data_IF_876324177020
#
_entry.id   IF_876324177020
#
_cell.length_a   1.000
_cell.length_b   1.000
_cell.length_c   1.000
_cell.angle_alpha   90.00
_cell.angle_beta   90.00
_cell.angle_gamma   90.00
#
_symmetry.space_group_name_H-M   'P 1'
#
loop_
_entity.id
_entity.type
_entity.pdbx_description
1 polymer ?
#
# COMPACT_ATOMS: atom_id res chain seq x y z
N UNK A 1 -40.75 -4.18 5.31
CA UNK A 1 -39.52 -3.04 5.21
C UNK A 1 -39.11 -3.99 3.77
N UNK A 2 -39.55 -3.24 2.19
CA UNK A 2 -38.93 -4.07 1.15
C UNK A 2 -37.47 -3.48 1.47
N UNK A 3 -36.59 -4.52 1.53
CA UNK A 3 -34.96 -4.61 0.90
C UNK A 3 -34.66 -3.57 -0.42
N UNK A 4 -34.28 -2.28 0.21
CA UNK A 4 -34.14 -1.67 -1.53
C UNK A 4 -33.33 -2.71 -2.17
N UNK A 5 -34.13 -2.34 -3.87
CA UNK A 5 -33.25 -3.22 -4.60
C UNK A 5 -31.59 -2.45 -4.93
N UNK A 6 -30.58 -3.64 -4.27
CA UNK A 6 -29.22 -2.90 -4.45
C UNK A 6 -29.01 -2.73 -6.19
N UNK A 7 -28.83 -1.10 -6.10
CA UNK A 7 -28.52 -0.63 -7.57
C UNK A 7 -26.97 -0.67 -7.82
N UNK A 8 -26.63 -1.20 -8.93
CA UNK A 8 -25.29 -1.39 -9.01
C UNK A 8 -25.00 -0.70 -10.23
N UNK A 9 -23.98 0.14 -10.62
CA UNK A 9 -23.11 0.67 -11.39
C UNK A 9 -21.56 0.02 -12.04
N UNK A 10 -21.54 -0.30 -13.64
CA UNK A 10 -19.95 -0.58 -13.48
C UNK A 10 -19.42 0.40 -13.84
N UNK A 11 -18.20 0.88 -13.98
CA UNK A 11 -16.90 1.48 -14.26
C UNK A 11 -15.68 1.02 -14.87
N UNK A 12 -16.05 0.94 -16.20
CA UNK A 12 -15.45 -0.09 -17.30
C UNK A 12 -16.12 -0.91 -17.33
N UNK A 13 -15.79 -2.22 -18.20
CA UNK A 13 -16.39 -3.13 -19.26
C UNK A 13 -15.42 -4.23 -19.61
N UNK A 14 -14.61 -5.40 -18.99
CA UNK A 14 -14.24 -6.17 -19.16
C UNK A 14 -14.58 -7.30 -19.66
N UNK A 15 -14.18 -8.11 -19.99
CA UNK A 15 -14.62 -9.29 -20.18
C UNK A 15 -15.20 -10.46 -19.00
N UNK A 16 -14.68 -10.33 -18.17
CA UNK A 16 -14.45 -10.74 -16.81
C UNK A 16 -15.99 -9.91 -15.82
N UNK A 17 -15.99 -8.56 -16.31
CA UNK A 17 -17.40 -8.14 -15.98
C UNK A 17 -18.66 -8.86 -16.16
N UNK A 18 -18.45 -9.60 -17.49
CA UNK A 18 -19.96 -10.09 -18.17
C UNK A 18 -20.86 -11.34 -16.79
N UNK A 19 -19.50 -12.05 -16.17
CA UNK A 19 -19.57 -12.63 -15.47
C UNK A 19 -20.39 -12.66 -14.45
N UNK A 20 -19.29 -11.18 -13.60
CA UNK A 20 -19.95 -10.92 -12.50
C UNK A 20 -21.31 -9.85 -12.44
N UNK A 21 -21.33 -9.40 -13.87
CA UNK A 21 -22.85 -8.86 -14.00
C UNK A 21 -24.19 -9.93 -14.10
N UNK A 22 -23.78 -11.05 -15.35
CA UNK A 22 -24.81 -11.84 -14.98
C UNK A 22 -24.97 -12.79 -13.55
N UNK A 23 -24.36 -12.53 -12.74
CA UNK A 23 -24.35 -13.37 -11.48
C UNK A 23 -24.96 -12.12 -10.45
N UNK A 24 -25.19 -11.10 -10.85
CA UNK A 24 -25.72 -9.72 -9.83
C UNK A 24 -26.94 -10.04 -10.31
N UNK A 25 -27.53 -10.28 -11.47
CA UNK A 25 -28.85 -9.90 -11.99
C UNK A 25 -29.48 -11.29 -11.80
N UNK A 26 -28.58 -12.86 -11.60
CA UNK A 26 -28.99 -14.02 -10.91
C UNK A 26 -29.62 -13.73 -9.55
N UNK A 27 -28.85 -12.61 -8.55
CA UNK A 27 -29.19 -12.46 -7.38
C UNK A 27 -29.95 -11.67 -7.02
N UNK A 28 -31.06 -11.30 -8.37
CA UNK A 28 -31.83 -10.03 -8.34
C UNK A 28 -31.27 -8.53 -8.11
N UNK A 29 -30.27 -8.25 -7.76
CA UNK A 29 -29.72 -7.07 -7.93
C UNK A 29 -30.33 -6.36 -9.65
N UNK A 30 -30.27 -5.28 -9.08
CA UNK A 30 -30.81 -4.12 -10.57
C UNK A 30 -29.45 -3.19 -10.77
N UNK A 31 -28.99 -3.30 -12.38
CA UNK A 31 -28.25 -2.79 -12.77
C UNK A 31 -28.51 -1.57 -13.56
N UNK A 32 -28.32 0.03 -12.46
CA UNK A 32 -28.71 1.18 -12.78
C UNK A 32 -28.23 1.44 -14.03
N UNK A 33 -26.79 1.68 -14.47
CA UNK A 33 -25.97 2.40 -15.11
C UNK A 33 -24.91 1.35 -15.37
N UNK A 34 -24.46 2.07 -16.62
CA UNK A 34 -22.94 1.95 -17.11
C UNK A 34 -22.06 2.62 -17.44
N UNK A 35 -21.26 2.89 -17.01
CA UNK A 35 -19.76 3.84 -17.62
C UNK A 35 -19.12 3.09 -18.44
N UNK A 36 -19.09 3.24 -19.85
CA UNK A 36 -17.95 2.10 -20.51
C UNK A 36 -17.01 3.41 -21.46
N UNK A 37 -16.00 3.21 -21.22
CA UNK A 37 -14.47 3.51 -22.04
C UNK A 37 -14.54 2.94 -23.68
N UNK A 38 -14.98 2.09 -23.65
CA UNK A 38 -15.03 0.71 -24.69
C UNK A 38 -16.05 -0.13 -24.74
N UNK A 39 -17.16 0.54 -25.70
CA UNK A 39 -18.63 -0.14 -25.78
C UNK A 39 -18.47 -1.51 -26.47
N UNK A 40 -17.56 -2.02 -26.71
CA UNK A 40 -17.26 -3.16 -27.21
C UNK A 40 -17.91 -5.04 -26.49
N UNK A 41 -17.62 -4.88 -24.96
CA UNK A 41 -17.70 -6.01 -24.42
C UNK A 41 -19.31 -6.30 -23.86
N UNK A 42 -19.86 -5.02 -23.82
CA UNK A 42 -21.07 -4.89 -23.26
C UNK A 42 -22.26 -5.89 -24.18
N UNK A 43 -22.67 -7.10 -23.66
CA UNK A 43 -23.52 -7.84 -24.21
C UNK A 43 -24.67 -7.45 -25.12
N UNK A 44 -25.03 -7.48 -26.00
CA UNK A 44 -26.37 -6.83 -26.95
C UNK A 44 -27.62 -7.13 -26.34
N UNK A 45 -27.58 -8.20 -25.72
CA UNK A 45 -28.87 -8.40 -24.60
C UNK A 45 -29.41 -7.51 -23.41
N UNK A 46 -28.08 -6.74 -23.04
CA UNK A 46 -28.44 -5.36 -21.72
C UNK A 46 -28.85 -4.33 -22.20
N UNK A 47 -28.23 -4.12 -23.29
CA UNK A 47 -28.31 -2.62 -23.95
C UNK A 47 -29.92 -2.00 -23.17
N UNK A 48 -30.90 -2.65 -23.77
CA UNK A 48 -31.87 -1.72 -23.64
C UNK A 48 -32.45 -1.18 -21.86
N UNK A 49 -31.73 -2.10 -21.00
CA UNK A 49 -32.17 -1.91 -19.61
C UNK A 49 -30.78 -1.40 -18.75
N UNK A 50 -30.06 -0.58 -19.12
CA UNK A 50 -28.95 -0.10 -18.65
C UNK A 50 -28.90 0.91 -19.61
N UNK A 51 -28.77 2.20 -18.46
CA UNK A 51 -28.41 3.77 -18.86
C UNK A 51 -26.77 3.78 -18.83
N UNK A 52 -26.38 4.37 -19.86
CA UNK A 52 -24.96 4.75 -20.44
C UNK A 52 -24.54 6.53 -19.91
N UNK A 53 -24.19 6.10 -19.15
CA UNK A 53 -23.36 7.63 -18.19
C UNK A 53 -22.46 8.20 -19.54
N UNK A 54 -22.39 9.52 -19.44
CA UNK A 54 -21.31 10.14 -20.37
C UNK A 54 -20.37 10.21 -19.50
N UNK A 55 -20.45 10.69 -18.29
CA UNK A 55 -18.65 10.91 -17.67
C UNK A 55 -19.33 9.83 -15.98
N UNK A 56 -18.02 9.38 -15.55
CA UNK A 56 -18.42 8.98 -14.71
C UNK A 56 -18.46 10.26 -13.23
N UNK A 57 -18.21 11.54 -13.65
CA UNK A 57 -18.22 12.14 -12.73
C UNK A 57 -20.01 12.32 -12.52
N UNK A 58 -20.94 12.22 -13.54
CA UNK A 58 -22.07 11.84 -12.89
C UNK A 58 -22.72 11.32 -11.43
N UNK A 59 -21.79 10.12 -11.04
CA UNK A 59 -21.85 9.30 -9.79
C UNK A 59 -21.56 9.92 -8.40
N UNK A 60 -21.19 11.09 -8.90
CA UNK A 60 -20.97 11.58 -7.46
C UNK A 60 -22.47 12.72 -7.39
N UNK A 61 -23.28 12.46 -7.82
CA UNK A 61 -24.44 13.44 -7.96
C UNK A 61 -25.42 11.94 -7.17
N UNK A 62 -24.99 10.60 -7.33
CA UNK A 62 -25.77 9.45 -6.81
C UNK A 62 -25.93 9.75 -5.49
N UNK A 63 -27.17 8.87 -4.67
CA UNK A 63 -26.83 8.69 -3.22
C UNK A 63 -25.40 7.86 -2.97
N UNK A 64 -24.53 7.95 -1.98
CA UNK A 64 -23.49 7.34 -1.65
C UNK A 64 -24.08 5.88 -0.87
N UNK A 65 -24.84 5.87 -0.93
CA UNK A 65 -25.79 4.42 -0.15
C UNK A 65 -25.85 3.37 -1.51
N UNK A 66 -25.86 3.87 -2.73
CA UNK A 66 -25.54 3.20 -3.97
C UNK A 66 -24.58 2.76 -4.38
N UNK A 67 -24.44 1.27 -4.10
CA UNK A 67 -23.35 0.44 -4.52
C UNK A 67 -22.46 0.42 -5.70
N UNK A 68 -21.32 0.50 -6.05
CA UNK A 68 -20.64 1.18 -7.17
C UNK A 68 -19.72 -0.48 -7.53
N UNK A 69 -19.81 -1.05 -8.39
CA UNK A 69 -18.89 -1.89 -9.26
C UNK A 69 -17.78 -1.12 -10.32
N UNK A 70 -16.69 -1.42 -9.51
CA UNK A 70 -15.77 -0.83 -10.36
C UNK A 70 -14.94 -1.60 -10.76
N UNK A 71 -14.83 -1.95 -12.38
CA UNK A 71 -14.24 -2.73 -13.23
C UNK A 71 -13.44 -1.89 -13.92
N UNK A 72 -12.58 -1.54 -13.57
CA UNK A 72 -11.36 -0.44 -13.74
C UNK A 72 -9.85 -1.08 -13.65
N UNK A 73 -9.46 -1.65 -14.72
CA UNK A 73 -8.02 -1.63 -14.63
C UNK A 73 -6.92 -0.97 -13.97
N UNK A 74 -6.98 -1.16 -12.68
CA UNK A 74 -6.42 0.37 -12.02
C UNK A 74 -4.82 0.56 -12.18
N UNK A 75 -4.02 -0.28 -13.07
CA UNK A 75 -3.14 0.03 -13.59
C UNK A 75 -2.57 1.43 -14.38
N UNK A 76 -4.03 1.78 -14.62
CA UNK A 76 -3.92 3.41 -15.53
C UNK A 76 -4.50 4.08 -14.63
N UNK A 77 -3.16 5.28 -14.83
CA UNK A 77 -3.21 6.37 -13.65
C UNK A 77 -4.84 7.35 -13.82
N UNK A 78 -5.38 7.66 -15.07
CA UNK A 78 -6.77 7.78 -14.75
C UNK A 78 -7.58 7.39 -14.40
N UNK A 79 -7.76 5.39 -14.17
CA UNK A 79 -8.94 5.21 -13.13
C UNK A 79 -8.10 5.31 -11.89
N UNK A 80 -7.18 5.01 -11.45
CA UNK A 80 -6.64 5.94 -9.52
C UNK A 80 -7.25 7.04 -9.49
N UNK A 81 -7.69 8.23 -10.13
CA UNK A 81 -7.96 8.85 -9.74
C UNK A 81 -9.39 9.05 -10.01
N UNK A 82 -10.37 8.14 -10.80
CA UNK A 82 -11.90 8.10 -10.55
C UNK A 82 -12.02 7.52 -9.21
N UNK A 83 -10.93 6.57 -8.87
CA UNK A 83 -11.29 5.29 -7.60
C UNK A 83 -10.98 5.90 -6.68
N UNK A 84 -10.08 7.07 -6.44
CA UNK A 84 -9.71 7.85 -5.51
C UNK A 84 -10.75 8.77 -5.16
N UNK A 85 -11.38 9.44 -5.68
CA UNK A 85 -12.66 10.37 -6.11
C UNK A 85 -13.56 9.49 -5.47
N UNK A 86 -13.82 8.48 -5.84
CA UNK A 86 -15.36 7.48 -5.41
C UNK A 86 -14.97 7.51 -3.98
N UNK A 87 -14.03 6.57 -3.59
CA UNK A 87 -14.02 6.35 -2.03
C UNK A 87 -13.69 6.89 -0.81
N UNK A 88 -12.66 8.28 -1.68
CA UNK A 88 -13.30 9.81 -0.72
C UNK A 88 -15.02 10.11 -0.58
N UNK A 89 -15.71 9.88 -1.44
CA UNK A 89 -17.23 10.48 -1.14
C UNK A 89 -17.70 9.36 -0.82
N UNK A 90 -16.83 8.54 -0.12
CA UNK A 90 -17.84 7.36 1.29
C UNK A 90 -18.46 6.15 -0.25
N UNK A 91 -18.72 6.16 -1.44
CA UNK A 91 -18.71 5.07 -2.71
C UNK A 91 -18.15 3.48 -2.06
N UNK A 92 -19.08 2.45 -1.66
CA UNK A 92 -18.44 1.26 -1.24
C UNK A 92 -18.57 0.30 -3.30
N UNK A 93 -17.26 0.43 -2.68
CA UNK A 93 -16.43 -0.14 -4.12
C UNK A 93 -16.04 -1.86 -4.32
N UNK A 94 -16.78 -2.75 -4.90
CA UNK A 94 -15.78 -4.29 -5.80
C UNK A 94 -14.78 -3.24 -6.85
N UNK A 95 -13.38 -4.15 -6.47
CA UNK A 95 -12.58 -3.82 -7.69
C UNK A 95 -12.46 -5.07 -7.75
N UNK A 96 -12.72 -5.04 -9.35
CA UNK A 96 -12.06 -6.67 -10.58
C UNK A 96 -10.85 -6.55 -10.81
N UNK A 97 -10.29 -8.07 -10.43
CA UNK A 97 -8.62 -7.94 -10.83
C UNK A 97 -7.74 -6.12 -10.65
N UNK A 98 -7.50 -5.93 -9.14
CA UNK A 98 -6.95 -5.60 -8.76
C UNK A 98 -5.26 -5.27 -9.06
N UNK A 99 -5.36 -4.42 -10.29
CA UNK A 99 -3.84 -4.52 -10.78
C UNK A 99 -2.59 -3.54 -10.45
N UNK A 100 -3.75 -2.64 -9.14
CA UNK A 100 -2.97 -1.45 -8.61
C UNK A 100 -1.29 -1.73 -7.98
N UNK A 101 -0.43 -0.99 -7.97
CA UNK A 101 0.54 -0.88 -6.84
C UNK A 101 0.46 -0.83 -5.67
N UNK A 102 1.09 -1.75 -5.28
CA UNK A 102 1.22 -1.71 -3.34
C UNK A 102 0.98 -0.35 -2.62
N UNK A 103 1.60 0.93 -3.47
CA UNK A 103 1.83 2.20 -2.87
C UNK A 103 0.11 2.60 -2.98
N UNK A 104 -0.21 2.46 -3.87
CA UNK A 104 -1.79 3.06 -4.48
C UNK A 104 -2.66 2.18 -3.68
N UNK A 105 -2.68 1.26 -3.48
CA UNK A 105 -3.48 -0.20 -2.87
C UNK A 105 -3.20 0.86 -1.43
N UNK A 106 -2.12 0.76 -0.62
CA UNK A 106 -2.19 1.67 0.79
C UNK A 106 -2.93 3.15 1.28
N UNK A 107 -2.36 3.76 -0.19
CA UNK A 107 -3.14 4.63 -0.65
C UNK A 107 -4.62 4.67 -0.18
N UNK A 108 -4.94 4.10 -0.86
CA UNK A 108 -6.77 3.69 -1.55
C UNK A 108 -7.11 3.38 0.24
N UNK A 109 -6.15 2.65 1.03
CA UNK A 109 -6.83 1.99 2.57
C UNK A 109 -7.29 2.97 3.49
N UNK A 110 -6.00 3.76 2.69
CA UNK A 110 -6.40 5.27 4.13
C UNK A 110 -7.67 6.09 3.81
N UNK A 111 -7.61 5.81 2.90
CA UNK A 111 -8.90 6.79 1.99
C UNK A 111 -10.22 6.08 2.64
N UNK A 112 -10.09 4.87 2.38
CA UNK A 112 -11.28 3.81 3.36
C UNK A 112 -11.35 4.32 4.45
N UNK A 113 -10.46 3.91 5.04
CA UNK A 113 -10.53 4.11 6.70
C UNK A 113 -11.03 5.47 7.10
N UNK A 114 -10.99 6.63 6.45
CA UNK A 114 -11.68 8.08 6.51
C UNK A 114 -12.71 8.45 6.16
N UNK A 115 -13.34 7.47 4.98
CA UNK A 115 -14.46 7.72 4.69
C UNK A 115 -15.34 6.61 4.91
N UNK A 116 -14.96 5.60 5.54
CA UNK A 116 -15.76 4.97 5.55
C UNK A 116 -16.41 3.92 4.66
N UNK A 117 -15.93 4.12 3.64
CA UNK A 117 -16.27 3.25 2.12
C UNK A 117 -15.97 1.98 3.05
N UNK A 118 -16.61 0.87 1.95
CA UNK A 118 -16.50 -0.29 1.82
C UNK A 118 -15.62 -0.68 0.55
N UNK A 119 -14.29 -1.35 0.20
CA UNK A 119 -13.41 -1.62 -0.50
C UNK A 119 -13.80 -3.00 -0.96
N UNK A 120 -14.00 -4.11 -1.69
CA UNK A 120 -13.58 -5.42 -2.00
C UNK A 120 -12.70 -6.32 -2.84
N UNK A 121 -11.71 -6.58 -2.83
CA UNK A 121 -10.75 -6.70 -4.08
C UNK A 121 -11.54 -7.83 -4.35
N UNK A 122 -12.18 -7.71 -5.53
CA UNK A 122 -12.42 -9.16 -6.32
C UNK A 122 -11.75 -10.26 -7.02
N UNK A 123 -11.01 -11.15 -6.53
CA UNK A 123 -9.79 -11.81 -6.51
C UNK A 123 -10.57 -12.92 -6.76
N UNK A 124 -10.40 -13.71 -8.23
CA UNK A 124 -11.17 -15.19 -8.40
C UNK A 124 -11.18 -16.08 -7.65
N UNK A 125 -12.30 -16.99 -6.43
CA UNK A 125 -11.84 -17.99 -5.44
C UNK A 125 -11.44 -19.05 -5.90
N UNK A 126 -10.50 -19.37 -5.76
CA UNK A 126 -9.90 -21.37 -6.21
C UNK A 126 -9.80 -21.59 -5.64
N UNK A 127 -9.91 -21.48 -3.54
CA UNK A 127 -9.47 -22.63 -3.19
C UNK A 127 -10.81 -22.88 -1.69
N UNK A 128 -12.32 -22.75 -2.15
CA UNK A 128 -13.42 -22.71 -1.68
C UNK A 128 -13.46 -23.78 -1.06
N UNK A 129 -12.65 -25.24 -1.68
CA UNK A 129 -12.98 -26.71 -0.92
C UNK A 129 -11.77 -27.09 -0.11
N UNK A 130 -11.00 -25.84 0.18
CA UNK A 130 -10.06 -26.71 1.25
C UNK A 130 -10.25 -26.51 2.68
N UNK A 131 -10.87 -27.41 3.54
CA UNK A 131 -11.28 -27.75 4.51
C UNK A 131 -9.87 -27.08 5.56
N UNK A 132 -10.60 -25.64 6.26
CA UNK A 132 -9.62 -24.98 6.85
C UNK A 132 -8.84 -25.33 8.22
N UNK A 133 -9.19 -27.21 9.15
CA UNK A 133 -8.63 -27.30 10.19
C UNK A 133 -7.57 -28.18 9.53
N UNK A 134 -7.40 -28.49 7.74
CA UNK A 134 -5.87 -29.49 7.68
C UNK A 134 -4.43 -28.25 7.93
N UNK A 135 -3.49 -29.04 8.60
CA UNK A 135 -2.09 -28.31 8.54
C UNK A 135 -1.26 -28.57 7.49
N UNK A 136 -1.01 -27.55 6.44
CA UNK A 136 -0.50 -27.49 4.98
C UNK A 136 0.79 -27.22 5.94
N UNK A 137 2.00 -27.84 5.49
CA UNK A 137 3.55 -27.22 5.68
C UNK A 137 4.17 -27.14 4.45
N UNK A 138 3.29 -26.80 2.81
CA UNK A 138 4.07 -26.89 1.75
C UNK A 138 2.86 -27.20 0.92
N UNK A 139 2.63 -25.54 -0.33
CA UNK A 139 2.13 -25.71 -1.11
C UNK A 139 3.00 -25.67 -2.29
N UNK A 140 2.54 -26.43 -3.44
CA UNK A 140 3.36 -26.43 -5.04
C UNK A 140 2.18 -25.24 -5.77
N UNK A 141 2.51 -24.33 -6.20
CA UNK A 141 1.96 -23.94 -6.85
C UNK A 141 2.71 -23.62 -8.54
N UNK A 142 1.54 -24.27 -9.29
CA UNK A 142 2.05 -24.11 -10.92
C UNK A 142 1.23 -23.41 -11.48
N UNK A 143 1.50 -22.51 -12.05
CA UNK A 143 0.74 -21.48 -12.88
C UNK A 143 1.13 -21.26 -14.14
N UNK A 144 -0.07 -21.18 -15.11
CA UNK A 144 0.26 -21.32 -16.76
C UNK A 144 0.05 -20.19 -16.87
N UNK A 145 1.13 -19.02 -17.41
CA UNK A 145 1.07 -17.44 -17.59
C UNK A 145 1.55 -17.46 -18.76
N UNK A 146 0.86 -16.99 -20.18
CA UNK A 146 0.86 -16.72 -21.39
C UNK A 146 1.73 -15.59 -21.89
N UNK A 147 2.16 -14.83 -20.98
CA UNK A 147 2.77 -13.57 -21.27
C UNK A 147 4.45 -13.78 -20.80
N UNK A 148 4.20 -14.55 -19.63
CA UNK A 148 5.61 -14.52 -18.52
C UNK A 148 6.17 -13.25 -18.34
N UNK A 149 5.03 -12.15 -18.42
CA UNK A 149 5.57 -10.80 -17.89
C UNK A 149 5.49 -10.69 -15.95
N UNK A 150 6.60 -10.16 -15.98
CA UNK A 150 6.53 -9.71 -14.43
C UNK A 150 5.45 -9.28 -14.37
N UNK A 151 4.94 -7.95 -14.66
CA UNK A 151 3.65 -7.45 -14.14
C UNK A 151 2.35 -9.00 -14.05
N UNK A 152 2.21 -9.71 -15.09
CA UNK A 152 1.42 -11.10 -14.68
C UNK A 152 2.13 -11.83 -14.03
N UNK A 153 2.85 -12.09 -13.75
CA UNK A 153 3.59 -12.81 -12.42
C UNK A 153 3.13 -12.49 -11.23
N UNK A 154 3.81 -10.81 -11.10
CA UNK A 154 2.95 -10.24 -9.56
C UNK A 154 1.59 -10.67 -9.67
N UNK A 155 1.04 -9.72 -10.38
CA UNK A 155 -0.71 -10.07 -10.14
C UNK A 155 -1.38 -11.52 -10.12
N UNK A 156 -0.49 -12.54 -10.62
CA UNK A 156 -1.11 -13.78 -10.25
C UNK A 156 -0.82 -14.37 -8.94
N UNK A 157 0.47 -14.27 -8.66
CA UNK A 157 1.02 -14.52 -7.55
C UNK A 157 -0.27 -13.54 -6.02
N UNK A 158 -0.39 -12.26 -6.34
CA UNK A 158 -1.05 -11.09 -5.64
C UNK A 158 -2.55 -11.85 -5.37
N UNK A 159 -3.22 -12.60 -6.12
CA UNK A 159 -4.50 -12.95 -6.68
C UNK A 159 -4.15 -14.49 -5.33
N UNK A 160 -3.06 -15.24 -5.67
CA UNK A 160 -2.83 -16.86 -5.01
C UNK A 160 -2.76 -16.34 -3.27
N UNK A 161 -1.66 -15.48 -3.03
CA UNK A 161 -1.28 -15.25 -1.38
C UNK A 161 -2.93 -14.46 -1.05
N UNK A 162 -3.65 -13.79 -1.74
CA UNK A 162 -4.89 -13.29 -0.63
C UNK A 162 -5.78 -14.40 -0.34
N UNK A 163 -5.53 -16.01 -1.56
CA UNK A 163 -6.45 -16.77 -0.73
C UNK A 163 -5.74 -18.05 -0.28
N UNK A 164 -4.57 -17.84 0.01
CA UNK A 164 -3.95 -18.51 0.70
C UNK A 164 -4.07 -18.20 2.01
N UNK A 165 -3.92 -16.50 2.52
CA UNK A 165 -3.76 -15.95 3.66
C UNK A 165 -4.66 -16.55 4.81
N UNK A 166 -6.34 -16.42 4.48
CA UNK A 166 -6.46 -17.57 5.43
C UNK A 166 -6.38 -18.90 6.28
N UNK A 167 -5.65 -19.52 5.39
CA UNK A 167 -5.34 -20.78 5.54
C UNK A 167 -3.50 -21.00 6.08
N UNK A 168 -2.99 -20.24 5.30
CA UNK A 168 -1.78 -20.19 5.80
C UNK A 168 -0.89 -18.86 6.32
N UNK A 169 -1.50 -17.84 6.71
CA UNK A 169 -1.35 -16.67 7.50
C UNK A 169 -0.41 -15.94 6.90
N UNK A 170 0.01 -14.57 7.10
CA UNK A 170 0.76 -13.47 6.58
C UNK A 170 1.98 -14.12 6.00
N UNK A 171 2.70 -13.94 4.84
CA UNK A 171 3.79 -13.78 4.27
C UNK A 171 4.79 -12.99 4.77
N UNK A 172 5.82 -13.70 5.21
CA UNK A 172 6.91 -13.33 6.20
C UNK A 172 8.26 -13.04 5.93
N UNK A 173 8.62 -14.15 4.93
CA UNK A 173 9.95 -13.99 3.98
C UNK A 173 9.44 -14.73 2.22
N UNK A 174 10.62 -13.80 1.43
CA UNK A 174 10.02 -14.39 0.27
C UNK A 174 11.38 -14.31 -0.83
N UNK A 175 11.50 -15.17 -1.16
CA UNK A 175 12.63 -15.64 -2.42
C UNK A 175 12.36 -16.16 -3.98
N UNK A 176 12.96 -15.09 -4.77
CA UNK A 176 12.83 -15.72 -5.69
C UNK A 176 13.98 -15.87 -6.58
N UNK A 177 14.18 -16.93 -7.61
CA UNK A 177 14.82 -17.16 -8.17
C UNK A 177 14.76 -17.58 -9.84
N UNK A 178 15.48 -16.98 -10.71
CA UNK A 178 15.45 -17.43 -12.44
C UNK A 178 16.39 -18.34 -13.18
N UNK A 179 16.06 -19.34 -13.37
CA UNK A 179 16.97 -20.03 -13.90
C UNK A 179 17.90 -20.01 -14.96
N UNK A 180 18.33 -18.76 -15.49
CA UNK A 180 18.98 -18.77 -16.50
C UNK A 180 19.54 -16.68 -16.39
N UNK A 181 20.98 -16.94 -16.01
CA UNK A 181 21.59 -15.79 -16.52
C UNK A 181 21.16 -14.80 -15.94
N UNK A 182 22.17 -13.40 -15.98
CA UNK A 182 22.19 -12.09 -15.31
C UNK A 182 21.69 -11.59 -15.78
N UNK A 183 19.98 -11.21 -16.11
CA UNK A 183 19.51 -10.45 -17.32
C UNK A 183 18.96 -9.65 -16.37
N UNK A 184 19.30 -7.83 -16.91
CA UNK A 184 18.86 -7.19 -16.77
C UNK A 184 17.16 -7.17 -17.11
N UNK A 185 16.42 -6.98 -16.07
CA UNK A 185 15.33 -7.03 -15.72
C UNK A 185 14.77 -6.05 -16.24
N UNK A 186 14.24 -6.11 -17.46
CA UNK A 186 13.51 -5.11 -18.70
C UNK A 186 12.17 -5.72 -17.94
N UNK A 187 11.02 -4.79 -18.15
CA UNK A 187 9.54 -5.14 -17.57
C UNK A 187 9.06 -6.24 -18.73
N UNK A 188 9.44 -6.01 -20.30
CA UNK A 188 9.18 -6.95 -21.19
C UNK A 188 9.67 -7.86 -21.53
N UNK A 189 10.66 -8.58 -20.53
CA UNK A 189 10.99 -10.16 -20.81
C UNK A 189 10.47 -10.82 -20.25
N UNK A 190 10.03 -11.86 -20.72
CA UNK A 190 9.83 -13.41 -20.32
C UNK A 190 10.97 -14.13 -18.95
N UNK A 191 9.97 -14.29 -18.23
CA UNK A 191 11.26 -14.67 -17.18
C UNK A 191 10.82 -16.52 -16.57
N UNK A 192 11.54 -16.84 -16.41
CA UNK A 192 11.19 -18.61 -16.12
C UNK A 192 11.48 -18.09 -14.14
N UNK A 193 10.37 -18.26 -13.41
CA UNK A 193 10.81 -17.49 -11.95
C UNK A 193 9.86 -19.04 -11.22
N UNK A 194 10.99 -19.38 -10.18
CA UNK A 194 10.51 -20.26 -8.67
C UNK A 194 10.40 -19.20 -7.74
N UNK A 195 9.61 -19.55 -7.19
CA UNK A 195 9.30 -18.21 -6.09
C UNK A 195 9.10 -18.86 -4.55
N UNK A 196 10.06 -18.84 -3.45
CA UNK A 196 9.67 -19.40 -1.79
C UNK A 196 8.75 -18.17 -0.62
N UNK A 197 7.83 -18.43 -0.72
CA UNK A 197 7.60 -17.76 0.55
C UNK A 197 7.00 -18.52 1.74
N UNK A 198 7.77 -18.09 2.55
CA UNK A 198 7.67 -18.38 3.96
C UNK A 198 6.26 -17.73 4.74
N UNK A 199 5.41 -18.10 5.20
CA UNK A 199 4.27 -17.92 6.11
C UNK A 199 4.68 -17.57 7.40
N UNK A 200 3.99 -16.94 8.31
CA UNK A 200 4.31 -16.79 9.70
C UNK A 200 4.07 -17.77 10.54
N UNK A 201 2.78 -18.79 10.07
CA UNK A 201 2.76 -20.45 10.49
C UNK A 201 3.81 -21.26 10.08
N UNK A 202 4.96 -21.32 9.39
CA UNK A 202 5.85 -21.57 8.72
C UNK A 202 5.74 -22.70 7.72
N UNK A 203 4.23 -22.45 7.35
CA UNK A 203 3.70 -22.70 6.21
C UNK A 203 4.95 -22.33 4.94
N UNK A 204 5.18 -23.00 3.71
CA UNK A 204 5.76 -22.73 2.60
C UNK A 204 5.52 -23.26 1.38
N UNK A 205 5.12 -21.91 0.51
CA UNK A 205 4.31 -22.13 -0.58
C UNK A 205 5.90 -21.90 -1.61
N UNK A 206 5.98 -22.52 -2.39
CA UNK A 206 6.96 -23.20 -3.55
C UNK A 206 5.84 -22.27 -4.53
N UNK A 207 5.80 -21.42 -5.47
CA UNK A 207 5.09 -20.43 -6.88
C UNK A 207 6.18 -20.68 -7.67
N UNK A 208 5.78 -21.61 -8.50
CA UNK A 208 6.71 -21.68 -10.31
C UNK A 208 5.49 -21.52 -11.51
N UNK A 209 6.34 -20.87 -12.58
CA UNK A 209 5.84 -20.88 -13.45
C UNK A 209 6.10 -22.16 -14.42
N UNK A 210 4.56 -22.99 -14.90
CA UNK A 210 5.06 -24.37 -15.59
C UNK A 210 5.51 -24.04 -16.97
N UNK A 211 6.22 -24.64 -17.67
CA UNK A 211 6.78 -25.02 -18.70
C UNK A 211 5.80 -26.10 -19.57
N UNK A 212 4.96 -26.28 -18.63
CA UNK A 212 3.98 -27.68 -19.55
C UNK A 212 2.68 -27.00 -20.06
N UNK A 213 2.22 -27.41 -21.54
CA UNK A 213 1.33 -26.92 -21.87
C UNK A 213 -0.25 -27.39 -21.22
N UNK A 214 0.11 -27.77 -19.74
CA UNK A 214 -1.11 -28.16 -19.13
C UNK A 214 -1.72 -26.55 -18.64
N UNK A 215 -3.10 -26.72 -19.18
CA UNK A 215 -3.87 -24.81 -19.24
C UNK A 215 -4.47 -25.18 -17.92
N UNK A 216 -3.70 -25.25 -16.78
CA UNK A 216 -4.46 -25.31 -15.45
C UNK A 216 -3.46 -25.36 -14.37
N UNK A 217 -4.35 -24.30 -13.45
CA UNK A 217 -3.37 -24.07 -12.31
C UNK A 217 -3.30 -25.31 -11.26
N UNK A 218 -2.17 -25.31 -10.58
CA UNK A 218 -2.53 -26.40 -9.46
C UNK A 218 -1.65 -26.46 -8.18
N UNK A 219 -2.61 -26.40 -7.67
CA UNK A 219 -2.03 -26.25 -6.39
C UNK A 219 -1.80 -27.83 -5.61
N UNK A 220 -0.58 -28.15 -5.21
CA UNK A 220 -0.15 -29.31 -4.83
C UNK A 220 0.15 -29.32 -3.04
N UNK A 221 -0.76 -29.92 -2.85
CA UNK A 221 -0.79 -30.07 -0.76
C UNK A 221 0.67 -30.75 -0.12
N UNK A 222 0.83 -30.97 0.90
CA UNK A 222 1.92 -31.31 1.40
C UNK A 222 1.31 -33.18 1.35
N UNK A 223 0.07 -33.56 1.79
CA UNK A 223 -0.39 -34.57 1.42
C UNK A 223 -0.54 -35.25 -0.09
N UNK A 224 -0.12 -34.73 -0.89
CA UNK A 224 0.38 -34.91 -2.33
C UNK A 224 -1.28 -35.01 -2.97
N UNK A 225 -1.80 -34.23 -1.84
CA UNK A 225 -3.28 -34.11 -2.49
C UNK A 225 -3.19 -32.83 -3.72
N UNK A 226 -3.24 -33.00 -4.72
CA UNK A 226 -3.85 -31.67 -6.24
C UNK A 226 -5.50 -31.23 -6.06
N UNK A 227 -4.81 -30.34 -5.69
CA UNK A 227 -6.54 -29.29 -5.95
C UNK A 227 -6.46 -28.44 -7.19
N UNK A 228 -7.08 -28.69 -8.06
CA UNK A 228 -7.33 -27.48 -8.96
C UNK A 228 -8.03 -26.37 -8.72
N UNK A 229 -7.78 -25.14 -8.47
CA UNK A 229 -8.74 -23.94 -8.47
C UNK A 229 -9.50 -23.84 -9.45
N UNK A 230 -10.64 -23.65 -9.03
CA UNK A 230 -11.62 -22.82 -10.37
C UNK A 230 -11.12 -21.40 -10.09
N UNK A 231 -10.25 -21.06 -11.47
CA UNK A 231 -9.91 -19.74 -12.02
C UNK A 231 -11.03 -19.58 -12.69
N UNK A 232 -12.68 -19.10 -12.26
CA UNK A 232 -14.00 -18.62 -12.82
C UNK A 232 -14.68 -17.97 -12.34
N UNK A 233 -15.47 -17.54 -12.13
CA UNK A 233 -16.59 -16.96 -11.80
C UNK A 233 -18.26 -17.35 -11.61
N UNK A 234 -18.12 -18.72 -12.13
CA UNK A 234 -19.26 -19.62 -12.34
C UNK A 234 -19.22 -20.55 -10.88
N UNK A 235 -18.30 -20.33 -10.50
CA UNK A 235 -18.15 -21.17 -8.89
C UNK A 235 -19.11 -20.53 -7.61
N UNK A 236 -19.58 -21.47 -6.90
CA UNK A 236 -20.81 -20.99 -6.04
C UNK A 236 -20.26 -20.14 -4.47
N UNK A 237 -18.87 -20.16 -4.81
CA UNK A 237 -18.38 -19.35 -3.70
C UNK A 237 -18.29 -17.74 -3.99
N UNK A 238 -17.96 -17.54 -5.51
CA UNK A 238 -18.52 -16.50 -5.80
C UNK A 238 -19.95 -16.08 -6.08
N UNK A 239 -21.06 -16.55 -6.17
CA UNK A 239 -22.06 -16.46 -5.49
C UNK A 239 -22.70 -16.05 -3.89
N UNK A 240 -21.68 -16.68 -3.10
CA UNK A 240 -21.26 -16.17 -1.64
C UNK A 240 -20.83 -15.07 -1.11
N UNK A 241 -19.75 -15.04 -2.28
CA UNK A 241 -18.78 -13.71 -1.96
C UNK A 241 -20.12 -12.53 -2.53
N UNK A 242 -20.12 -12.78 -3.56
CA UNK A 242 -21.39 -11.55 -4.45
C UNK A 242 -22.69 -11.49 -3.42
N UNK A 243 -23.11 -12.50 -2.88
CA UNK A 243 -24.26 -12.65 -2.10
C UNK A 243 -23.89 -12.06 -0.61
N UNK A 244 -22.80 -12.16 0.09
CA UNK A 244 -22.20 -11.31 1.16
C UNK A 244 -21.95 -9.53 0.59
N UNK A 245 -21.29 -9.53 -0.71
CA UNK A 245 -21.36 -8.30 -0.90
C UNK A 245 -22.60 -7.33 -0.63
N UNK A 246 -23.33 -8.09 -1.33
CA UNK A 246 -25.09 -7.69 -1.82
C UNK A 246 -25.77 -7.53 -0.09
N UNK A 247 -25.12 -8.79 0.26
CA UNK A 247 -26.46 -8.32 1.97
C UNK A 247 -25.45 -7.45 3.15
N UNK A 248 -24.00 -7.53 3.04
CA UNK A 248 -23.33 -6.34 3.40
C UNK A 248 -23.79 -6.67 5.22
N UNK A 249 -24.28 -7.51 5.55
CA UNK A 249 -24.44 -7.72 7.40
C UNK A 249 -23.38 -8.15 8.11
N UNK A 250 -22.26 -8.29 7.31
CA UNK A 250 -21.38 -8.62 7.86
C UNK A 250 -19.96 -8.49 7.44
N UNK A 251 -19.23 -7.43 7.37
CA UNK A 251 -18.11 -7.37 6.42
C UNK A 251 -16.65 -8.31 6.87
N UNK A 252 -17.24 -9.15 7.82
CA UNK A 252 -15.61 -10.31 8.23
C UNK A 252 -15.86 -11.40 7.19
N UNK A 253 -16.16 -11.97 6.56
CA UNK A 253 -16.12 -12.76 5.22
C UNK A 253 -15.28 -12.52 3.91
N UNK A 254 -14.68 -11.31 3.51
CA UNK A 254 -14.46 -11.00 2.07
C UNK A 254 -12.80 -10.86 3.01
N UNK A 255 -11.73 -11.45 2.12
CA UNK A 255 -10.44 -10.52 2.05
C UNK A 255 -10.63 -9.24 2.33
N UNK A 256 -9.81 -8.55 3.11
CA UNK A 256 -9.81 -7.10 3.56
C UNK A 256 -9.12 -6.19 2.34
N UNK A 257 -9.30 -5.32 1.54
CA UNK A 257 -8.60 -4.56 1.07
C UNK A 257 -7.47 -4.11 1.40
N UNK A 258 -6.76 -4.37 2.44
CA UNK A 258 -5.83 -4.05 3.48
C UNK A 258 -4.89 -5.47 2.82
N UNK A 259 -5.67 -6.61 3.00
CA UNK A 259 -4.98 -8.07 2.69
C UNK A 259 -4.33 -7.97 1.46
N UNK A 260 -5.20 -7.28 0.42
CA UNK A 260 -4.95 -7.49 -0.69
C UNK A 260 -3.42 -6.49 -1.45
N UNK A 261 -3.22 -5.44 -0.32
CA UNK A 261 -2.31 -4.23 -0.56
C UNK A 261 -1.01 -5.14 0.03
N UNK A 262 -0.87 -5.58 1.12
CA UNK A 262 -0.07 -6.76 1.73
C UNK A 262 0.47 -7.92 0.51
N UNK A 263 -0.73 -8.48 0.37
CA UNK A 263 -0.40 -9.98 -0.93
C UNK A 263 0.16 -9.07 -2.22
N UNK A 264 -0.04 -7.71 -2.61
CA UNK A 264 0.60 -7.23 -3.01
C UNK A 264 1.86 -6.65 -3.56
N UNK A 265 2.09 -5.82 -2.12
CA UNK A 265 3.43 -5.86 -1.85
C UNK A 265 4.16 -6.70 -1.73
N UNK A 266 4.05 -7.79 -1.24
CA UNK A 266 4.78 -9.23 -1.29
C UNK A 266 5.42 -9.26 -3.08
N UNK A 267 3.96 -9.21 -3.37
CA UNK A 267 4.35 -9.69 -4.95
C UNK A 267 5.63 -8.73 -5.79
N UNK A 268 5.19 -7.50 -5.39
CA UNK A 268 6.37 -6.53 -6.00
C UNK A 268 7.74 -6.50 -5.45
N UNK A 269 7.87 -7.77 -4.53
CA UNK A 269 9.58 -7.82 -3.60
C UNK A 269 9.89 -8.32 -4.44
N UNK A 270 9.47 -9.28 -5.69
CA UNK A 270 10.12 -10.07 -6.03
C UNK A 270 11.53 -9.87 -7.07
N UNK A 271 11.08 -8.37 -7.93
CA UNK A 271 12.23 -7.88 -8.64
C UNK A 271 13.43 -7.54 -7.65
N UNK A 272 13.45 -7.23 -6.46
CA UNK A 272 14.24 -6.90 -5.24
C UNK A 272 14.90 -8.72 -5.08
N UNK A 273 14.40 -9.01 -4.44
CA UNK A 273 14.63 -10.68 -4.50
C UNK A 273 15.92 -11.27 -5.65
N UNK A 274 15.18 -11.14 -6.63
CA UNK A 274 16.19 -11.94 -7.80
C UNK A 274 17.27 -10.97 -8.07
N UNK A 275 17.19 -9.68 -7.50
CA UNK A 275 18.27 -8.73 -7.69
C UNK A 275 19.65 -8.70 -6.55
N UNK A 276 18.51 -9.29 -5.72
CA UNK A 276 19.78 -9.39 -4.46
C UNK A 276 20.31 -10.64 -4.67
N UNK A 277 19.41 -11.66 -5.35
CA UNK A 277 19.53 -13.19 -4.97
C UNK A 277 20.01 -13.78 -3.51
N UNK A 278 18.99 -12.92 -3.00
CA UNK A 278 18.45 -13.12 -1.36
C UNK A 278 17.31 -13.19 -0.68
N UNK A 279 17.06 -14.26 0.40
CA UNK A 279 15.93 -14.23 0.91
C UNK A 279 15.51 -12.39 1.41
N UNK A 280 14.44 -11.99 1.44
CA UNK A 280 13.76 -10.60 1.46
C UNK A 280 12.92 -10.82 2.73
N UNK A 281 13.42 -9.79 3.81
CA UNK A 281 12.18 -10.11 5.31
C UNK A 281 11.25 -9.26 4.37
N UNK A 282 10.02 -9.30 4.77
CA UNK A 282 8.80 -9.03 4.48
C UNK A 282 8.27 -8.30 6.14
N UNK A 283 8.53 -6.81 5.86
CA UNK A 283 7.67 -6.17 7.21
C UNK A 283 6.32 -5.73 7.47
N UNK A 284 5.98 -5.68 8.55
CA UNK A 284 4.46 -5.69 8.72
C UNK A 284 3.92 -4.49 9.24
N UNK A 285 4.77 -3.49 9.55
CA UNK A 285 4.95 -2.53 9.72
C UNK A 285 3.23 -1.68 8.64
N UNK A 286 2.37 -1.85 9.06
CA UNK A 286 1.00 -1.02 8.79
C UNK A 286 1.93 0.41 8.53
N UNK A 287 1.29 0.52 7.51
CA UNK A 287 2.14 1.89 7.60
C UNK A 287 1.00 2.91 7.57
N UNK A 288 1.04 2.95 9.13
CA UNK A 288 0.00 4.01 9.84
C UNK A 288 0.59 5.57 8.98
N UNK A 289 -0.35 6.38 8.96
CA UNK A 289 -0.11 7.95 9.05
C UNK A 289 0.67 8.27 10.11
N UNK A 290 0.52 7.76 11.46
CA UNK A 290 1.31 8.22 12.61
C UNK A 290 2.91 7.81 12.44
N UNK A 291 3.22 6.31 11.74
CA UNK A 291 4.91 6.20 11.46
C UNK A 291 5.07 6.97 10.60
N UNK A 292 4.49 7.85 9.19
CA UNK A 292 4.91 8.22 8.00
C UNK A 292 5.16 9.57 9.40
N UNK A 293 3.76 10.21 9.89
CA UNK A 293 4.08 11.54 10.64
C UNK A 293 5.40 11.25 11.47
N UNK A 294 5.64 10.60 12.25
CA UNK A 294 6.67 10.36 12.89
C UNK A 294 8.21 9.99 12.16
N UNK A 295 8.24 9.80 11.07
CA UNK A 295 9.44 9.74 10.25
C UNK A 295 9.09 11.56 9.80
N UNK A 296 8.64 11.87 9.30
CA UNK A 296 8.58 13.28 8.64
C UNK A 296 9.11 14.58 10.17
N UNK A 297 8.45 13.87 11.70
CA UNK A 297 8.56 15.15 12.37
C UNK A 297 9.84 14.71 13.08
N UNK A 298 10.70 13.45 12.89
CA UNK A 298 12.19 13.16 13.32
C UNK A 298 12.99 13.68 12.15
N UNK A 299 12.85 13.57 10.65
CA UNK A 299 13.59 14.64 9.24
C UNK A 299 13.41 15.74 9.62
N UNK A 300 12.56 16.66 10.46
CA UNK A 300 12.64 18.31 10.79
C UNK A 300 12.98 18.51 12.05
N UNK A 301 13.40 17.49 13.10
CA UNK A 301 14.18 17.11 14.00
C UNK A 301 15.21 17.41 13.73
N UNK A 302 15.16 16.47 12.94
CA UNK A 302 16.94 15.98 12.74
C UNK A 302 17.72 17.77 11.74
N UNK A 303 16.72 17.98 10.77
CA UNK A 303 17.54 19.19 10.02
C UNK A 303 17.49 20.43 11.20
N UNK A 304 16.11 20.89 11.78
CA UNK A 304 16.58 21.98 12.71
C UNK A 304 17.71 21.74 13.50
N UNK A 305 17.93 20.12 13.95
CA UNK A 305 19.12 20.16 15.15
C UNK A 305 20.32 20.69 13.62
N UNK A 306 20.86 20.23 12.56
CA UNK A 306 21.85 20.30 11.85
C UNK A 306 22.18 21.48 11.13
N UNK A 307 20.62 22.20 11.61
CA UNK A 307 20.53 24.01 10.87
C UNK A 307 21.55 24.96 12.05
N UNK A 308 20.63 24.02 13.49
CA UNK A 308 21.46 25.04 14.28
C UNK A 308 22.52 25.25 14.50
N UNK A 309 22.94 23.95 14.38
CA UNK A 309 24.53 23.13 14.75
C UNK A 309 25.31 24.14 13.24
N UNK A 310 25.19 24.48 12.44
CA UNK A 310 25.39 24.90 11.25
C UNK A 310 25.70 26.64 11.69
N UNK A 311 24.30 27.15 12.36
CA UNK A 311 24.54 28.26 12.68
C UNK A 311 25.37 29.24 13.77
N UNK A 312 25.59 27.95 14.62
CA UNK A 312 26.67 28.01 15.76
C UNK A 312 27.96 28.02 14.82
N UNK A 313 28.48 27.30 13.88
CA UNK A 313 29.53 27.00 13.27
C UNK A 313 29.42 28.45 12.52
N UNK A 314 29.01 28.98 11.58
CA UNK A 314 28.94 30.55 10.93
C UNK A 314 28.89 31.34 12.19
N UNK A 315 28.51 31.60 13.59
CA UNK A 315 29.31 32.01 14.09
C UNK A 315 30.47 32.10 14.38
N UNK A 316 30.44 31.01 15.02
CA UNK A 316 32.32 30.32 15.43
C UNK A 316 33.53 31.14 14.47
N UNK A 317 32.89 30.55 13.12
CA UNK A 317 33.92 31.01 11.74
C UNK A 317 34.31 32.56 11.83
N UNK A 318 32.59 33.34 12.12
CA UNK A 318 32.87 34.97 11.90
C UNK A 318 33.65 35.70 12.88
N UNK A 319 33.33 35.15 14.20
CA UNK A 319 34.21 35.45 15.62
C UNK A 319 35.70 35.26 15.60
N UNK A 320 36.26 34.30 15.03
CA UNK A 320 37.73 33.34 14.72
C UNK A 320 38.14 34.71 14.09
N UNK A 321 37.52 34.77 12.84
CA UNK A 321 37.64 36.06 11.70
C UNK A 321 37.62 37.58 12.11
N UNK A 322 36.71 37.61 12.97
CA UNK A 322 36.67 38.72 13.73
C UNK A 322 38.27 39.39 14.91
N UNK A 323 38.37 38.02 15.31
CA UNK A 323 39.71 37.66 16.19
C UNK A 323 41.12 38.08 15.72
N UNK A 324 41.18 37.67 14.33
CA UNK A 324 42.62 38.15 13.73
C UNK A 324 42.69 39.12 13.47
N UNK A 325 41.85 40.31 13.21
CA UNK A 325 41.47 41.71 12.88
C UNK A 325 42.30 42.08 14.08
N UNK A 326 40.89 42.01 15.25
CA UNK A 326 42.09 42.98 16.90
C UNK A 326 43.22 42.47 16.33
N UNK A 327 44.01 41.27 16.71
CA UNK A 327 44.86 40.83 16.92
C UNK A 327 46.25 41.75 15.91
N UNK A 328 45.71 42.00 15.04
CA UNK A 328 47.25 42.76 13.91
C UNK A 328 46.67 43.98 14.83
N UNK A 329 45.58 44.70 14.55
CA UNK A 329 45.42 46.19 15.52
C UNK A 329 46.12 45.95 16.62
N UNK A 330 46.38 45.63 17.79
CA UNK A 330 47.26 45.14 18.79
C UNK A 330 48.67 45.05 17.98
N UNK A 331 48.63 44.48 17.41
CA UNK A 331 50.30 44.55 16.94
C UNK A 331 50.76 46.12 16.72
N UNK A 332 50.05 46.83 16.00
CA UNK A 332 50.00 48.25 15.14
C UNK A 332 50.27 49.18 16.44
N UNK A 333 49.26 49.16 17.42
CA UNK A 333 49.14 49.81 18.66
C UNK A 333 50.08 49.80 19.68
N UNK A 334 51.18 48.79 19.79
CA UNK A 334 52.15 48.83 20.82
C UNK A 334 53.28 49.36 20.68
N UNK A 335 53.55 49.98 19.04
CA UNK A 335 54.65 50.99 18.96
C UNK A 335 54.55 52.41 19.43
N UNK A 336 53.47 53.20 20.36
CA UNK A 336 52.89 53.96 20.60
C UNK A 336 52.80 54.04 22.37
N UNK A 337 54.02 54.58 22.78
CA UNK A 337 54.17 55.12 24.26
C UNK A 337 52.87 55.35 25.34
N UNK A 338 52.91 54.99 26.39
CA UNK A 338 51.45 54.57 27.06
C UNK A 338 50.70 55.41 27.71
N UNK A 339 49.46 56.10 27.47
CA UNK A 339 49.02 56.55 28.86
C UNK A 339 47.66 56.17 29.27
N UNK A 340 47.45 55.61 30.63
CA UNK A 340 46.62 54.62 31.10
C UNK A 340 44.89 54.84 30.75
N UNK A 341 44.37 54.18 29.95
CA UNK A 341 43.15 54.09 31.12
C UNK A 341 42.84 52.82 30.50
N UNK A 342 42.13 52.19 31.83
CA UNK A 342 41.86 50.62 31.78
C UNK A 342 40.81 50.39 31.50
N UNK A 343 39.61 50.01 30.84
CA UNK A 343 39.14 49.80 30.00
C UNK A 343 38.58 48.16 29.77
N UNK A 344 37.39 47.91 31.23
CA UNK A 344 37.40 46.72 31.56
C UNK A 344 36.16 46.44 30.27
N UNK A 345 36.35 45.67 29.69
CA UNK A 345 35.35 44.65 28.27
C UNK A 345 34.69 43.99 29.19
N UNK A 346 33.49 43.77 29.21
CA UNK A 346 32.36 43.05 30.01
C UNK A 346 32.31 41.48 29.46
N UNK A 347 32.83 41.27 30.74
CA UNK A 347 32.86 39.64 30.71
C UNK A 347 31.49 38.66 30.39
N UNK A 348 30.37 39.78 30.49
CA UNK A 348 29.31 39.49 30.00
C UNK A 348 28.85 38.62 28.52
N UNK A 349 29.69 39.17 27.31
CA UNK A 349 30.03 39.05 25.80
C UNK A 349 30.52 37.65 25.52
N UNK A 350 31.37 37.59 26.75
CA UNK A 350 32.62 36.53 26.51
C UNK A 350 31.82 35.28 26.80
N UNK A 351 30.57 35.11 27.45
CA UNK A 351 29.70 33.43 27.38
C UNK A 351 28.84 33.31 26.86
N UNK A 352 28.28 34.13 25.83
CA UNK A 352 27.56 33.93 24.33
C UNK A 352 27.15 32.49 24.42
N UNK A 353 28.24 31.16 23.93
CA UNK A 353 27.66 30.33 23.31
C UNK A 353 26.97 29.39 24.55
N UNK A 354 27.04 29.66 26.03
CA UNK A 354 26.72 29.28 27.11
C UNK A 354 25.33 29.71 27.27
N UNK A 355 24.63 30.29 27.05
CA UNK A 355 23.24 31.23 27.00
C UNK A 355 22.36 30.50 26.24
N UNK A 356 22.40 30.05 24.91
CA UNK A 356 21.92 28.72 23.84
C UNK A 356 21.44 27.41 24.71
N UNK A 357 22.42 27.18 25.34
CA UNK A 357 22.57 25.98 26.05
C UNK A 357 21.78 25.58 27.22
N UNK A 358 21.97 26.70 27.66
CA UNK A 358 20.85 27.10 29.26
C UNK A 358 19.68 27.25 28.92
N UNK A 359 19.27 28.19 27.69
CA UNK A 359 18.14 28.13 27.34
C UNK A 359 17.58 26.96 27.08
N UNK A 360 18.02 26.14 25.76
CA UNK A 360 17.69 24.74 25.61
C UNK A 360 17.11 23.58 26.94
N UNK A 361 18.32 23.59 28.01
CA UNK A 361 17.81 22.95 28.63
C UNK A 361 16.55 23.48 29.84
N UNK A 362 16.79 24.48 29.77
CA UNK A 362 15.37 25.36 30.45
C UNK A 362 14.34 25.19 29.80
N UNK A 363 14.09 24.96 28.09
CA UNK A 363 13.16 24.55 27.87
C UNK A 363 12.45 22.87 27.85
N UNK A 364 13.37 22.11 27.90
CA UNK A 364 13.53 20.64 28.24
C UNK A 364 12.42 20.35 29.75
N UNK A 365 12.97 21.26 30.12
CA UNK A 365 13.16 21.05 32.10
C UNK A 365 11.28 21.57 31.77
N UNK A 366 10.75 22.96 31.16
CA UNK A 366 9.66 23.37 31.13
C UNK A 366 8.49 22.32 30.85
N UNK A 367 9.00 21.59 29.32
CA UNK A 367 8.29 20.93 28.69
C UNK A 367 7.86 19.26 29.54
N UNK A 368 8.96 18.60 30.26
CA UNK A 368 8.91 18.09 31.46
C UNK A 368 8.12 18.28 32.32
N UNK A 369 7.51 19.76 32.74
CA UNK A 369 6.54 20.35 33.93
C UNK A 369 5.40 20.25 33.54
N UNK A 370 5.08 20.40 32.21
CA UNK A 370 3.67 20.81 31.26
C UNK A 370 3.09 18.86 30.79
N UNK A 371 3.99 18.18 30.31
CA UNK A 371 3.22 16.76 30.23
C UNK A 371 3.07 15.96 32.07
N UNK A 372 3.90 16.83 33.07
CA UNK A 372 3.34 16.29 34.77
C UNK A 372 1.86 16.26 34.44
N UNK A 373 1.66 17.48 34.45
CA UNK A 373 -0.15 18.59 35.04
C UNK A 373 -0.80 17.64 33.77
N UNK A 374 -0.94 17.52 32.81
CA UNK A 374 -2.02 16.70 31.61
C UNK A 374 -2.12 15.60 32.45
N UNK A 375 -1.07 14.89 33.07
CA UNK A 375 -1.70 13.45 33.76
C UNK A 375 -2.53 13.14 34.42
N UNK A 376 -2.31 14.52 35.44
CA UNK A 376 -3.03 14.82 36.35
C UNK A 376 -4.55 14.91 36.34
N UNK A 377 -5.07 15.28 35.24
CA UNK A 377 -6.21 15.68 35.36
C UNK A 377 -7.17 14.59 34.42
N UNK A 378 -6.94 13.22 34.07
CA UNK A 378 -7.50 11.82 33.62
C UNK A 378 -7.00 10.76 34.78
N UNK A 379 -6.69 11.30 36.04
CA UNK A 379 -7.27 10.29 36.98
C UNK A 379 -7.98 11.29 38.22
#
# INVERSE_FOLDING_TARGET
MSDRNSEFVFLGFTADCVDVLERALLTGAQCSAIYVDDAKFVPPAYYSSISQLSDWAELLGVDANTKIFVALKLGVDSHQDVVRSLVSNGFSLIIIDPSADSLFAYELEMIRTESDAVLIPMCFAGLSTLDIGTVIRKIDIRENILTRLLSDITAALTRDLIQLAPIAGESKYLFAISPGTSVPISPTAEIDISITIEMRNSTIIQWSNSDNNHATTQYILSNEQTVEPQRSFFHATTDNQLAIVFSMSNPKLSPSWLDYAKARETAEMIPLSLKRGRQIELFETHPTETDAFKGVMSGVGCFLLLLTLAVIGLFWTFDTIRLSDLRDLHQTTKSIPTTTFAESSPIILRLWPVYPFLLFIAFQFLRGIIKKTKSSKTA
#
